data_IF_397551802165
#
_entry.id   IF_397551802165
#
_cell.length_a   1.000
_cell.length_b   1.000
_cell.length_c   1.000
_cell.angle_alpha   90.00
_cell.angle_beta   90.00
_cell.angle_gamma   90.00
#
_symmetry.space_group_name_H-M   'P 1'
#
loop_
_entity.id
_entity.type
_entity.pdbx_description
1 polymer ?
#
# COMPACT_ATOMS: atom_id res chain seq x y z
N UNK A 1 11.92 15.38 -10.29
CA UNK A 1 11.31 15.25 -11.33
C UNK A 1 10.05 16.51 -11.50
N UNK A 2 9.65 16.65 -12.27
CA UNK A 2 8.08 17.42 -12.23
C UNK A 2 7.15 17.29 -11.36
N UNK A 3 6.68 18.16 -10.28
CA UNK A 3 5.72 18.09 -8.83
C UNK A 3 4.53 17.19 -9.50
N UNK A 4 4.07 17.44 -10.57
CA UNK A 4 2.82 17.07 -10.86
C UNK A 4 2.44 15.94 -11.48
N UNK A 5 3.67 15.15 -11.90
CA UNK A 5 4.07 13.53 -11.97
C UNK A 5 3.80 12.96 -10.96
N UNK A 6 4.32 13.34 -9.63
CA UNK A 6 4.68 12.29 -8.51
C UNK A 6 3.37 12.89 -7.65
N UNK A 7 2.67 14.25 -8.07
CA UNK A 7 1.61 14.30 -7.72
C UNK A 7 0.07 13.09 -8.42
N UNK A 8 -0.21 12.89 -9.63
CA UNK A 8 -0.61 11.78 -10.41
C UNK A 8 -0.67 10.79 -9.81
N UNK A 9 1.01 10.56 -10.00
CA UNK A 9 1.32 9.04 -9.60
C UNK A 9 0.97 8.94 -8.61
N UNK A 10 1.32 9.71 -7.10
CA UNK A 10 0.89 9.44 -5.76
C UNK A 10 -0.63 9.06 -5.55
N UNK A 11 -1.65 9.97 -6.11
CA UNK A 11 -2.92 9.58 -6.12
C UNK A 11 -3.46 8.68 -6.38
N UNK A 12 -3.22 7.87 -7.79
CA UNK A 12 -3.68 6.68 -8.75
C UNK A 12 -3.00 5.71 -7.26
N UNK A 13 -1.69 5.91 -6.85
CA UNK A 13 -0.92 4.76 -5.98
C UNK A 13 -2.14 4.40 -4.87
N UNK A 14 -2.72 5.76 -4.35
CA UNK A 14 -3.92 5.91 -3.12
C UNK A 14 -4.95 5.10 -3.53
N UNK A 15 -5.15 5.44 -4.63
CA UNK A 15 -6.37 4.61 -5.03
C UNK A 15 -6.21 3.25 -5.27
N UNK A 16 -5.12 2.95 -6.06
CA UNK A 16 -4.53 1.18 -5.64
C UNK A 16 -4.82 0.41 -4.41
N UNK A 17 -4.00 1.18 -3.60
CA UNK A 17 -4.36 0.75 -2.56
C UNK A 17 -5.41 0.63 -1.72
N UNK A 18 -6.52 1.35 -1.47
CA UNK A 18 -7.81 1.30 -1.40
C UNK A 18 -8.28 0.48 -1.76
N UNK A 19 -8.44 0.25 -2.90
CA UNK A 19 -9.68 -1.14 -4.08
C UNK A 19 -8.59 -2.39 -3.32
N UNK A 20 -7.03 -2.63 -3.45
CA UNK A 20 -6.75 -4.10 -3.10
C UNK A 20 -6.60 -4.11 -2.10
N UNK A 21 -6.52 -2.76 -0.93
CA UNK A 21 -7.03 -3.00 0.31
C UNK A 21 -8.61 -3.85 1.05
N UNK A 22 -9.50 -3.46 0.09
CA UNK A 22 -10.68 -3.77 -0.18
C UNK A 22 -10.56 -5.39 -0.61
N UNK A 23 -10.04 -5.65 -1.81
CA UNK A 23 -10.15 -6.59 -1.78
C UNK A 23 -9.61 -7.84 -1.42
N UNK A 24 -8.49 -7.61 -1.01
CA UNK A 24 -7.76 -8.71 0.17
C UNK A 24 -8.64 -8.96 1.53
N UNK A 25 -8.56 -7.53 2.30
CA UNK A 25 -9.02 -7.90 3.45
C UNK A 25 -10.42 -7.52 3.73
N UNK A 26 -11.19 -7.40 2.70
CA UNK A 26 -12.74 -7.24 2.94
C UNK A 26 -13.45 -8.03 2.13
N UNK A 27 -12.57 -8.83 1.08
CA UNK A 27 -13.46 -10.12 0.16
C UNK A 27 -12.63 -11.29 0.41
N UNK A 28 -11.22 -11.19 -0.03
CA UNK A 28 -11.03 -12.58 0.07
C UNK A 28 -10.19 -13.35 1.22
N UNK A 29 -9.60 -12.68 2.63
CA UNK A 29 -9.06 -12.94 3.64
C UNK A 29 -10.19 -12.82 4.49
N UNK A 30 -11.42 -12.14 4.66
CA UNK A 30 -12.00 -11.74 5.60
C UNK A 30 -12.54 -12.78 6.56
N UNK A 31 -12.66 -13.61 6.22
CA UNK A 31 -12.94 -14.92 6.84
C UNK A 31 -11.91 -15.34 8.41
N UNK A 32 -10.79 -15.49 7.26
CA UNK A 32 -9.46 -15.76 7.79
C UNK A 32 -8.84 -14.60 8.63
N UNK A 33 -9.01 -13.06 8.65
CA UNK A 33 -8.71 -12.04 9.28
C UNK A 33 -9.59 -12.16 10.63
N UNK A 34 -11.41 -12.43 10.64
CA UNK A 34 -11.38 -12.43 11.60
C UNK A 34 -11.41 -13.76 12.22
N UNK A 35 -11.52 -15.00 12.04
CA UNK A 35 -10.91 -15.95 12.79
C UNK A 35 -9.48 -15.92 13.44
N UNK A 36 -8.67 -14.83 12.91
CA UNK A 36 -7.23 -14.71 13.61
C UNK A 36 -7.27 -13.43 14.08
N UNK A 37 -7.81 -12.35 14.86
CA UNK A 37 -8.31 -11.42 15.92
C UNK A 37 -7.46 -12.14 17.17
N UNK A 38 -7.27 -11.62 17.90
CA UNK A 38 -6.69 -11.42 19.41
C UNK A 38 -7.39 -11.60 20.13
N UNK A 39 -7.26 -11.48 21.68
CA UNK A 39 -8.38 -11.31 22.57
C UNK A 39 -9.03 -10.18 23.26
N UNK A 40 -8.23 -9.23 22.50
CA UNK A 40 -8.84 -7.80 22.70
C UNK A 40 -10.61 -7.57 21.85
N UNK A 41 -11.13 -6.92 23.18
CA UNK A 41 -12.66 -6.79 22.17
C UNK A 41 -12.79 -4.99 21.92
N UNK A 42 -13.92 -4.78 21.56
CA UNK A 42 -14.31 -3.55 21.03
C UNK A 42 -13.19 -2.92 20.22
N UNK A 43 -12.47 -3.52 19.53
CA UNK A 43 -11.72 -2.61 18.85
C UNK A 43 -11.80 -2.06 17.19
N UNK A 44 -12.92 -3.06 16.58
CA UNK A 44 -13.36 -3.09 15.36
C UNK A 44 -14.29 -1.82 15.69
N UNK A 45 -14.61 -0.61 14.56
CA UNK A 45 -16.04 -0.02 14.23
C UNK A 45 -16.73 -0.68 13.25
N UNK A 46 -18.24 -0.49 13.66
CA UNK A 46 -19.57 -1.66 13.15
C UNK A 46 -18.56 -1.31 11.61
N UNK A 47 -18.89 0.05 11.27
CA UNK A 47 -18.64 0.93 10.07
C UNK A 47 -17.25 1.46 9.77
N UNK A 48 -16.60 1.04 8.55
CA UNK A 48 -15.37 2.15 8.54
C UNK A 48 -15.75 3.77 8.48
N UNK A 49 -14.70 4.60 9.31
CA UNK A 49 -14.63 6.01 8.82
C UNK A 49 -14.10 6.18 7.35
N UNK A 50 -14.73 6.42 6.18
CA UNK A 50 -13.80 6.49 5.54
C UNK A 50 -13.63 7.58 4.81
N UNK A 51 -13.39 9.11 5.73
CA UNK A 51 -12.63 9.63 5.35
C UNK A 51 -11.04 9.51 5.57
N UNK A 52 -10.88 9.10 6.90
CA UNK A 52 -9.34 8.98 7.67
C UNK A 52 -8.83 7.63 6.47
N UNK A 53 -9.75 7.01 6.36
CA UNK A 53 -9.45 5.76 5.12
C UNK A 53 -8.81 5.76 4.01
N UNK A 54 -9.82 7.02 3.76
CA UNK A 54 -9.08 7.05 2.14
C UNK A 54 -7.90 8.01 2.34
N UNK A 55 -7.56 8.55 3.24
CA UNK A 55 -6.28 9.96 3.42
C UNK A 55 -5.52 9.05 3.75
N UNK A 56 -5.83 7.90 5.03
CA UNK A 56 -4.09 6.97 4.83
C UNK A 56 -3.67 6.38 3.42
N UNK A 57 -4.83 5.76 2.79
CA UNK A 57 -4.13 5.09 1.74
C UNK A 57 -3.50 6.18 0.43
N UNK A 58 -4.43 7.80 0.21
CA UNK A 58 -3.72 8.86 -0.35
C UNK A 58 -2.04 9.13 -0.34
N UNK A 59 -2.65 8.69 1.25
CA UNK A 59 -0.78 9.04 1.87
C UNK A 59 0.17 8.28 1.75
N UNK A 60 -0.43 6.58 1.48
CA UNK A 60 0.88 5.73 1.16
C UNK A 60 0.98 6.38 -0.24
N UNK A 61 0.12 6.37 -1.33
CA UNK A 61 0.46 6.56 -2.70
C UNK A 61 1.29 7.69 -2.61
N UNK A 62 1.13 8.60 -1.96
CA UNK A 62 2.17 10.21 -2.57
C UNK A 62 3.47 9.51 -1.61
N UNK A 63 3.13 9.10 -0.63
CA UNK A 63 4.48 8.41 0.04
C UNK A 63 5.44 7.91 -1.12
N UNK A 64 5.10 6.52 -1.35
CA UNK A 64 5.60 5.71 -2.48
C UNK A 64 6.15 6.55 -3.38
N UNK A 65 5.08 7.54 -4.45
CA UNK A 65 5.23 8.30 -5.29
C UNK A 65 6.21 9.60 -5.18
N UNK A 66 6.76 10.08 -3.77
CA UNK A 66 7.75 10.81 -3.28
C UNK A 66 8.60 9.98 -3.29
N UNK A 67 8.93 8.79 -2.31
CA UNK A 67 10.35 7.82 -2.37
C UNK A 67 10.70 7.76 -3.93
N UNK A 68 9.92 7.06 -5.33
CA UNK A 68 10.21 6.74 -5.83
C UNK A 68 10.78 7.58 -7.04
N UNK A 69 9.91 8.85 -6.80
CA UNK A 69 10.09 9.74 -7.91
C UNK A 69 11.39 10.71 -7.70
N UNK A 70 11.38 11.03 -6.04
CA UNK A 70 12.78 11.92 -5.95
C UNK A 70 13.89 11.40 -5.24
N UNK A 71 13.89 10.31 -4.56
CA UNK A 71 15.15 9.52 -3.67
C UNK A 71 15.14 8.54 -4.67
N UNK A 72 14.85 7.58 -5.57
CA UNK A 72 14.91 6.50 -6.08
C UNK A 72 15.17 6.47 -7.30
N UNK A 73 14.69 7.76 -8.19
CA UNK A 73 14.55 7.51 -9.61
C UNK A 73 13.98 6.87 -10.81
N UNK A 74 13.02 6.17 -10.14
CA UNK A 74 12.15 5.16 -10.34
C UNK A 74 11.52 5.33 -11.87
N UNK A 75 11.76 4.71 -13.29
CA UNK A 75 11.50 5.35 -14.23
C UNK A 75 10.05 4.29 -14.60
N UNK A 76 10.72 2.98 -14.29
CA UNK A 76 9.53 1.88 -14.81
C UNK A 76 8.85 0.97 -13.76
N UNK A 77 7.54 0.22 -14.38
CA UNK A 77 7.06 -0.86 -13.92
C UNK A 77 7.65 -1.86 -12.97
N UNK A 78 8.94 -2.23 -13.52
CA UNK A 78 9.80 -3.38 -12.92
C UNK A 78 10.51 -2.83 -11.58
N UNK A 79 11.05 -1.72 -11.69
CA UNK A 79 12.02 -1.19 -10.23
C UNK A 79 10.83 -0.39 -9.47
N UNK A 80 10.02 -0.10 -10.12
CA UNK A 80 8.59 0.28 -9.06
C UNK A 80 8.07 -1.35 -8.12
N UNK A 81 7.98 -1.99 -9.06
CA UNK A 81 7.28 -3.32 -8.49
C UNK A 81 8.70 -3.78 -7.24
N UNK A 82 9.49 -3.88 -7.34
CA UNK A 82 10.87 -4.76 -6.78
C UNK A 82 10.62 -3.30 -5.61
N UNK A 83 11.04 -2.28 -5.64
CA UNK A 83 11.32 -1.10 -4.74
C UNK A 83 9.94 -1.03 -3.40
N UNK A 84 9.14 -1.00 -4.17
CA UNK A 84 7.61 -1.45 -3.79
C UNK A 84 7.25 -2.65 -2.93
N UNK A 85 7.91 -3.80 -2.97
CA UNK A 85 7.98 -5.00 -2.24
C UNK A 85 8.63 -4.78 -1.34
N UNK A 86 9.74 -4.37 -1.38
CA UNK A 86 11.20 -3.87 -0.09
C UNK A 86 10.77 -2.86 1.03
N UNK A 87 9.14 -1.75 0.77
CA UNK A 87 8.98 -0.82 1.12
C UNK A 87 7.90 -1.57 2.09
N UNK A 88 6.73 -2.46 1.61
CA UNK A 88 5.87 -3.55 1.61
C UNK A 88 6.25 -4.15 2.97
N UNK A 89 7.38 -4.90 2.68
CA UNK A 89 7.35 -6.09 3.28
C UNK A 89 8.12 -4.74 5.06
N UNK A 90 8.57 -4.22 5.02
CA UNK A 90 9.73 -3.54 6.05
C UNK A 90 8.43 -2.90 6.85
N UNK A 91 7.77 -2.13 6.08
CA UNK A 91 6.49 -1.22 6.70
C UNK A 91 6.05 -2.29 7.74
N UNK A 92 5.36 -2.94 6.90
CA UNK A 92 3.83 -4.11 7.52
C UNK A 92 4.95 -4.72 8.81
N UNK A 93 6.09 -5.29 8.00
CA UNK A 93 6.98 -6.57 9.32
C UNK A 93 7.26 -5.35 10.79
N UNK A 94 7.20 -4.65 10.86
CA UNK A 94 7.85 -3.08 11.58
C UNK A 94 6.65 -2.54 12.17
N UNK A 95 5.68 -2.69 11.67
CA UNK A 95 4.35 -2.25 12.16
C UNK A 95 3.60 -3.19 12.99
N UNK A 96 3.98 -4.52 12.23
CA UNK A 96 2.94 -5.68 12.64
C UNK A 96 3.70 -6.63 13.98
N UNK A 97 4.98 -6.45 14.05
CA UNK A 97 5.54 -7.03 14.88
C UNK A 97 5.65 -5.90 16.31
N UNK A 98 5.41 -4.68 15.83
CA UNK A 98 5.17 -3.62 17.06
C UNK A 98 4.32 -3.89 17.43
N UNK A 99 2.80 -4.17 17.21
CA UNK A 99 1.72 -4.17 17.52
C UNK A 99 1.29 -5.47 18.40
N UNK A 100 1.85 -6.64 17.38
CA UNK A 100 1.48 -7.61 18.22
C UNK A 100 2.35 -8.03 19.49
N UNK A 101 3.68 -7.31 19.65
CA UNK A 101 4.40 -7.45 20.86
C UNK A 101 4.09 -6.40 22.34
N UNK A 102 2.91 -5.37 21.36
CA UNK A 102 2.11 -4.43 22.37
C UNK A 102 0.95 -4.64 22.47
N UNK A 103 0.18 -4.84 21.79
CA UNK A 103 -1.24 -5.67 22.01
C UNK A 103 -2.18 -7.07 22.10
N UNK A 104 -3.26 -6.83 22.38
CA UNK A 104 -4.03 -8.23 22.03
C UNK A 104 -4.66 -8.31 21.00
N UNK A 105 -4.53 -7.54 19.74
CA UNK A 105 -5.58 -7.53 18.87
C UNK A 105 -5.10 -8.42 17.52
N UNK A 106 -4.34 -9.39 17.85
CA UNK A 106 -3.91 -9.97 16.75
C UNK A 106 -2.84 -11.29 16.94
N UNK A 107 -3.57 -13.00 16.40
CA UNK A 107 -3.21 -14.03 16.63
C UNK A 107 -1.53 -13.85 15.60
N UNK A 108 -0.66 -14.85 15.80
CA UNK A 108 1.11 -14.55 15.32
C UNK A 108 0.43 -15.22 13.79
N UNK A 109 -0.73 -15.70 13.37
CA UNK A 109 -0.58 -16.21 11.81
C UNK A 109 -1.77 -15.03 10.77
N UNK A 110 -2.20 -13.98 12.08
CA UNK A 110 -2.79 -12.93 11.31
C UNK A 110 -1.44 -11.90 10.64
N UNK A 111 -0.81 -11.83 11.39
CA UNK A 111 0.66 -10.73 11.55
C UNK A 111 1.23 -11.52 10.21
N UNK A 112 1.29 -12.87 10.19
CA UNK A 112 2.14 -13.34 9.25
C UNK A 112 1.22 -12.95 7.67
N UNK A 113 0.09 -13.47 7.76
CA UNK A 113 -0.59 -12.68 6.74
C UNK A 113 -0.81 -11.87 6.35
N UNK A 114 -0.82 -10.81 6.77
CA UNK A 114 -0.92 -9.18 6.65
C UNK A 114 0.31 -8.54 5.97
N UNK A 115 1.81 -9.33 6.20
CA UNK A 115 2.96 -8.97 5.88
C UNK A 115 2.79 -9.41 3.98
N UNK A 116 2.75 -10.94 4.07
CA UNK A 116 2.66 -11.71 2.69
C UNK A 116 1.41 -10.59 1.90
N UNK A 117 0.33 -10.18 2.49
CA UNK A 117 -0.49 -9.68 1.10
C UNK A 117 -0.08 -7.80 1.23
N UNK A 118 0.49 -7.10 2.08
CA UNK A 118 1.19 -5.89 2.48
C UNK A 118 2.17 -6.08 1.04
N UNK A 119 2.97 -7.11 1.45
CA UNK A 119 3.58 -7.13 -0.31
C UNK A 119 3.38 -7.34 -1.76
N UNK A 120 2.02 -7.92 -1.81
CA UNK A 120 1.63 -7.81 -2.81
C UNK A 120 1.01 -6.81 -3.28
N UNK A 121 0.51 -6.57 -2.18
CA UNK A 121 -0.40 -4.56 -2.42
C UNK A 121 0.63 -3.89 -3.24
N UNK A 122 1.34 -3.49 -2.46
CA UNK A 122 2.65 -2.45 -2.43
C UNK A 122 3.69 -2.79 -3.28
N UNK A 123 4.17 -4.27 -3.71
CA UNK A 123 4.21 -4.71 -5.07
C UNK A 123 3.60 -3.86 -6.30
N UNK A 124 1.79 -4.70 -6.69
CA UNK A 124 1.60 -4.29 -7.52
C UNK A 124 1.56 -2.56 -7.75
N UNK A 125 1.21 -1.55 -6.52
CA UNK A 125 0.83 -0.60 -6.59
C UNK A 125 2.29 0.11 -7.23
N UNK A 126 3.43 -0.33 -6.24
CA UNK A 126 4.57 0.08 -6.90
C UNK A 126 4.65 0.31 -8.27
N UNK A 127 4.75 -0.72 -9.08
CA UNK A 127 4.70 -1.35 -10.36
C UNK A 127 4.02 -0.30 -11.27
N UNK A 128 2.47 0.43 -10.86
CA UNK A 128 1.59 1.18 -11.31
C UNK A 128 2.43 3.15 -11.39
N UNK A 129 3.08 3.02 -10.01
CA UNK A 129 3.25 4.19 -9.67
C UNK A 129 5.05 4.11 -10.53
N UNK A 130 5.67 3.01 -10.50
CA UNK A 130 7.03 3.05 -11.31
C UNK A 130 6.74 3.38 -12.86
N UNK A 131 5.60 2.72 -13.50
CA UNK A 131 5.26 3.10 -14.57
C UNK A 131 4.44 4.61 -14.99
N UNK A 132 4.15 4.99 -13.95
CA UNK A 132 3.62 6.19 -14.53
C UNK A 132 4.64 7.46 -14.39
N UNK A 133 5.29 7.01 -13.75
CA UNK A 133 6.63 8.36 -13.42
C UNK A 133 7.32 8.06 -14.38
N UNK A 134 7.69 6.91 -15.44
CA UNK A 134 8.31 6.69 -16.54
C UNK A 134 7.90 7.10 -17.50
N UNK A 135 6.07 7.42 -17.47
CA UNK A 135 5.94 8.44 -18.87
C UNK A 135 6.00 9.32 -19.47
N UNK A 136 6.52 9.19 -20.59
CA UNK A 136 6.74 10.59 -21.79
C UNK A 136 5.57 11.06 -22.02
N UNK A 137 5.80 12.96 -22.38
CA UNK A 137 4.52 13.48 -22.39
C UNK A 137 4.23 13.29 -23.66
N UNK A 138 3.11 13.20 -23.90
CA UNK A 138 1.81 12.51 -24.89
C UNK A 138 2.32 13.73 -26.30
N UNK A 139 3.05 14.63 -26.26
CA UNK A 139 3.58 15.55 -27.09
C UNK A 139 4.66 15.30 -28.31
N UNK A 140 5.06 14.25 -27.51
CA UNK A 140 6.35 13.79 -28.67
C UNK A 140 6.23 12.56 -29.33
N UNK A 141 4.55 12.07 -29.45
CA UNK A 141 4.41 10.98 -30.13
C UNK A 141 3.32 11.90 -31.45
N UNK A 142 4.19 12.13 -32.18
CA UNK A 142 4.21 13.06 -33.58
C UNK A 142 5.38 12.75 -34.72
N UNK A 143 5.45 11.50 -35.09
CA UNK A 143 6.42 11.35 -35.93
C UNK A 143 6.49 10.24 -36.49
#
# INVERSE_FOLDING_TARGET
MKSSKIVVAGLVGGIMFFFLGWLFYGILLMDFMMASTGSASGVQKEMPDFIPLIAGNLTWGIFYSVIFGQFANIRNASDGAKLGAIMGFFISLSYDLIMYGTTNIMMFNMLVTDVIVTIIMSTITGAVIGKLLGRKPEHIIKD
#
